data_IF_829453554762
#
_entry.id   IF_829453554762
#
_cell.length_a   1.000
_cell.length_b   1.000
_cell.length_c   1.000
_cell.angle_alpha   90.00
_cell.angle_beta   90.00
_cell.angle_gamma   90.00
#
_symmetry.space_group_name_H-M   'P 1'
#
loop_
_entity.id
_entity.type
_entity.pdbx_description
1 polymer ?
#
# COMPACT_ATOMS: atom_id res chain seq x y z
N UNK A 1 -0.01 -79.07 -41.64
CA UNK A 1 -0.24 -77.29 -41.65
C UNK A 1 0.34 -76.76 -40.38
N UNK A 2 1.93 -75.93 -40.48
CA UNK A 2 2.65 -76.06 -39.16
C UNK A 2 2.60 -74.28 -39.47
N UNK A 3 2.32 -73.78 -38.13
CA UNK A 3 2.42 -72.50 -37.51
C UNK A 3 3.87 -72.17 -37.09
N UNK A 4 4.29 -71.18 -37.75
CA UNK A 4 5.28 -70.48 -37.43
C UNK A 4 4.95 -69.52 -36.34
N UNK A 5 5.11 -69.92 -35.33
CA UNK A 5 5.54 -68.22 -34.22
C UNK A 5 6.79 -67.37 -34.29
N UNK A 6 6.65 -66.26 -34.57
CA UNK A 6 7.74 -65.35 -34.61
C UNK A 6 8.36 -65.00 -33.29
N UNK A 7 9.11 -65.34 -33.20
CA UNK A 7 9.59 -64.73 -31.76
C UNK A 7 10.14 -63.02 -32.21
N UNK A 8 9.40 -62.26 -31.18
CA UNK A 8 9.25 -60.72 -30.91
C UNK A 8 11.04 -60.38 -30.05
N UNK A 9 11.58 -60.46 -30.52
CA UNK A 9 12.77 -59.65 -29.75
C UNK A 9 12.51 -58.39 -28.75
N UNK A 10 12.35 -58.14 -27.65
CA UNK A 10 12.45 -57.57 -26.61
C UNK A 10 13.99 -56.75 -26.77
N UNK A 11 13.84 -55.73 -27.02
CA UNK A 11 14.49 -54.50 -27.25
C UNK A 11 14.74 -53.57 -25.73
N UNK A 12 15.90 -54.63 -25.15
CA UNK A 12 16.09 -54.07 -23.76
C UNK A 12 16.48 -52.76 -23.56
N UNK A 13 15.74 -51.42 -23.70
CA UNK A 13 15.94 -50.10 -23.46
C UNK A 13 17.03 -49.35 -22.63
N UNK A 14 17.95 -49.87 -21.94
CA UNK A 14 18.95 -49.73 -21.23
C UNK A 14 20.31 -49.65 -21.90
N UNK A 15 20.27 -49.03 -23.24
CA UNK A 15 21.95 -48.49 -23.93
C UNK A 15 22.28 -47.14 -22.94
N UNK A 16 23.14 -47.00 -22.55
CA UNK A 16 23.43 -45.68 -21.59
C UNK A 16 24.48 -44.83 -22.14
N UNK A 17 24.72 -45.16 -23.75
CA UNK A 17 25.08 -44.17 -24.71
C UNK A 17 24.53 -43.14 -24.95
N UNK A 18 22.81 -43.67 -25.09
CA UNK A 18 21.89 -42.96 -25.68
C UNK A 18 21.70 -41.74 -24.35
N UNK A 19 21.79 -42.06 -23.28
CA UNK A 19 21.61 -41.47 -21.77
C UNK A 19 23.00 -39.84 -22.25
N UNK A 20 24.45 -40.15 -22.45
CA UNK A 20 24.79 -39.32 -22.86
C UNK A 20 24.62 -38.20 -24.07
N UNK A 21 24.08 -38.52 -25.09
CA UNK A 21 24.09 -37.45 -25.81
C UNK A 21 22.72 -36.73 -26.06
N UNK A 22 22.26 -36.41 -24.93
CA UNK A 22 20.83 -35.92 -24.91
C UNK A 22 21.34 -34.32 -23.92
N UNK A 23 22.77 -34.42 -23.30
CA UNK A 23 22.93 -33.45 -22.59
C UNK A 23 23.81 -32.33 -23.51
N UNK A 24 23.04 -31.94 -24.16
CA UNK A 24 23.18 -30.81 -25.50
C UNK A 24 24.46 -30.11 -25.30
N UNK A 25 25.41 -29.79 -25.84
CA UNK A 25 26.92 -29.21 -25.80
C UNK A 25 26.45 -28.06 -26.15
N UNK A 26 26.67 -27.28 -24.80
CA UNK A 26 26.25 -25.78 -24.52
C UNK A 26 27.52 -25.86 -25.05
N UNK A 27 27.98 -24.75 -26.04
CA UNK A 27 29.64 -24.42 -26.49
C UNK A 27 30.02 -24.01 -25.43
N UNK A 28 31.35 -23.92 -25.53
CA UNK A 28 32.03 -23.38 -24.50
C UNK A 28 31.91 -21.57 -24.09
N UNK A 29 31.84 -21.20 -25.14
CA UNK A 29 31.68 -19.98 -25.44
C UNK A 29 30.28 -19.16 -24.25
N UNK A 30 29.20 -20.18 -24.97
CA UNK A 30 27.72 -19.47 -24.21
C UNK A 30 27.98 -19.91 -22.46
N UNK A 31 28.63 -20.68 -22.17
CA UNK A 31 28.97 -20.96 -20.67
C UNK A 31 29.64 -19.75 -20.06
N UNK A 32 30.54 -19.50 -20.86
CA UNK A 32 31.53 -17.95 -19.87
C UNK A 32 30.45 -17.12 -20.05
N UNK A 33 29.35 -16.85 -21.37
CA UNK A 33 29.10 -15.39 -21.54
C UNK A 33 27.86 -15.41 -20.32
N UNK A 34 27.11 -16.85 -20.22
CA UNK A 34 26.02 -17.18 -18.89
C UNK A 34 26.69 -16.60 -17.86
N UNK A 35 27.84 -17.32 -17.42
CA UNK A 35 28.70 -16.78 -16.28
C UNK A 35 29.00 -15.99 -15.71
N UNK A 36 29.18 -14.66 -16.95
CA UNK A 36 29.47 -12.97 -17.31
C UNK A 36 28.23 -12.09 -16.48
N UNK A 37 27.46 -12.99 -17.44
CA UNK A 37 25.88 -12.32 -16.67
C UNK A 37 25.30 -12.58 -15.86
N UNK A 38 25.72 -14.13 -14.99
CA UNK A 38 25.03 -14.20 -13.81
C UNK A 38 25.77 -13.38 -12.67
N UNK A 39 27.28 -13.10 -13.09
CA UNK A 39 28.16 -12.45 -11.80
C UNK A 39 27.66 -10.88 -11.94
N UNK A 40 27.10 -10.11 -13.19
CA UNK A 40 26.40 -8.81 -13.51
C UNK A 40 25.32 -8.60 -12.71
N UNK A 41 24.46 -10.05 -13.52
CA UNK A 41 22.66 -9.42 -12.03
C UNK A 41 22.80 -9.82 -10.99
N UNK A 42 23.87 -10.94 -10.40
CA UNK A 42 24.28 -10.75 -9.31
C UNK A 42 24.50 -9.91 -7.88
N UNK A 43 25.68 -9.07 -9.01
CA UNK A 43 25.85 -7.42 -8.51
C UNK A 43 24.97 -6.54 -8.34
N UNK A 44 24.68 -6.12 -9.53
CA UNK A 44 23.35 -5.26 -9.62
C UNK A 44 22.09 -5.69 -8.29
N UNK A 45 21.63 -6.86 -8.25
CA UNK A 45 20.11 -7.20 -7.44
C UNK A 45 21.19 -6.70 -6.21
N UNK A 46 22.40 -7.10 -5.88
CA UNK A 46 22.81 -7.11 -4.52
C UNK A 46 23.04 -5.15 -4.49
N UNK A 47 23.26 -4.36 -5.16
CA UNK A 47 23.27 -2.88 -5.04
C UNK A 47 21.78 -2.72 -5.04
N UNK A 48 21.21 -3.05 -6.00
CA UNK A 48 19.49 -2.44 -5.20
C UNK A 48 19.20 -2.96 -4.17
N UNK A 49 19.25 -4.21 -3.85
CA UNK A 49 18.95 -5.01 -2.27
C UNK A 49 19.52 -3.92 -1.12
N UNK A 50 20.80 -3.14 -1.26
CA UNK A 50 21.22 -2.39 -0.39
C UNK A 50 20.00 -1.40 -0.35
N UNK A 51 19.92 -0.75 -1.67
CA UNK A 51 18.99 0.62 -1.96
C UNK A 51 17.95 0.20 -1.08
N UNK A 52 17.31 -0.90 -1.56
CA UNK A 52 15.95 -0.73 -0.95
C UNK A 52 16.08 -1.15 0.28
N UNK A 53 17.24 -2.06 1.24
CA UNK A 53 17.24 -1.78 2.49
C UNK A 53 17.37 -0.58 3.14
N UNK A 54 18.23 0.34 2.37
CA UNK A 54 18.34 1.41 3.22
C UNK A 54 16.48 2.48 3.10
N UNK A 55 16.26 2.28 1.71
CA UNK A 55 14.91 3.02 1.54
C UNK A 55 13.73 2.42 2.53
N UNK A 56 13.75 1.31 2.56
CA UNK A 56 13.07 0.47 3.57
C UNK A 56 13.09 1.06 5.32
N UNK A 57 14.44 1.59 5.45
CA UNK A 57 14.16 1.55 6.88
C UNK A 57 14.24 3.17 7.23
N UNK A 58 14.64 4.27 5.73
CA UNK A 58 14.30 5.51 5.63
C UNK A 58 12.80 5.84 5.47
N UNK A 59 11.57 4.92 5.12
CA UNK A 59 10.37 4.88 5.23
C UNK A 59 9.96 4.64 6.62
N UNK A 60 10.71 3.67 7.26
CA UNK A 60 9.92 2.98 8.74
C UNK A 60 10.18 4.17 9.39
N UNK A 61 11.40 4.97 9.56
CA UNK A 61 11.54 6.51 10.74
C UNK A 61 10.34 7.22 10.38
N UNK A 62 10.16 7.59 8.98
CA UNK A 62 9.01 8.66 8.26
C UNK A 62 7.83 8.20 8.87
N UNK A 63 7.68 6.82 8.36
CA UNK A 63 6.05 6.42 8.68
C UNK A 63 5.62 6.78 10.29
N UNK A 64 7.15 6.23 11.10
CA UNK A 64 7.06 6.42 12.63
C UNK A 64 6.86 7.65 13.18
N UNK A 65 7.75 8.68 12.66
CA UNK A 65 7.86 9.89 12.49
C UNK A 65 6.24 10.47 12.34
N UNK A 66 5.79 10.79 11.31
CA UNK A 66 4.28 10.84 11.22
C UNK A 66 3.22 10.19 11.87
N UNK A 67 3.33 9.03 12.18
CA UNK A 67 2.19 8.37 13.11
C UNK A 67 2.48 9.01 15.06
N UNK A 68 3.46 9.27 15.21
CA UNK A 68 3.47 10.21 16.35
C UNK A 68 3.17 11.49 16.53
N UNK A 69 3.78 12.40 15.26
CA UNK A 69 3.06 13.44 15.09
C UNK A 69 1.73 13.35 15.24
N UNK A 70 1.05 12.61 14.37
CA UNK A 70 -0.57 12.62 14.38
C UNK A 70 -1.36 12.14 15.88
N UNK A 71 -0.12 11.19 16.38
CA UNK A 71 -0.64 10.62 17.40
C UNK A 71 -1.07 11.90 18.76
N UNK A 72 0.17 12.59 18.80
CA UNK A 72 0.16 13.52 19.56
C UNK A 72 -0.44 14.81 19.71
N UNK A 73 -0.95 15.48 18.48
CA UNK A 73 -1.86 16.29 18.07
C UNK A 73 -3.49 15.59 18.08
N UNK A 74 -3.82 14.14 18.02
CA UNK A 74 -5.03 13.87 18.20
C UNK A 74 -5.44 13.35 19.80
N UNK A 75 -3.63 13.39 20.53
CA UNK A 75 -4.06 13.48 21.91
C UNK A 75 -4.30 14.70 22.62
N UNK A 76 -4.06 15.48 22.33
CA UNK A 76 -4.13 16.81 22.06
C UNK A 76 -6.04 17.50 21.88
N UNK A 77 -6.76 16.86 21.63
CA UNK A 77 -8.42 17.28 20.94
C UNK A 77 -9.01 16.05 21.31
N UNK A 78 -8.69 15.13 21.60
CA UNK A 78 -9.40 13.77 21.57
C UNK A 78 -9.37 13.42 22.87
N UNK A 79 -10.18 13.57 23.80
CA UNK A 79 -10.20 13.15 25.11
C UNK A 79 -10.23 11.22 25.16
N UNK A 80 -8.94 10.69 25.54
CA UNK A 80 -8.93 9.30 25.48
C UNK A 80 -10.27 8.45 26.17
N UNK A 81 -10.61 9.15 27.07
CA UNK A 81 -11.83 8.49 27.82
C UNK A 81 -12.97 8.36 27.02
N UNK A 82 -13.60 9.46 25.80
CA UNK A 82 -14.23 9.15 25.09
C UNK A 82 -14.98 8.33 24.41
N UNK A 83 -16.24 7.82 24.39
CA UNK A 83 -17.15 7.30 23.26
C UNK A 83 -16.87 7.35 21.86
N UNK A 84 -17.18 6.71 20.97
CA UNK A 84 -16.74 6.77 19.71
C UNK A 84 -17.01 7.84 19.01
N UNK A 85 -18.74 8.35 18.99
CA UNK A 85 -19.14 9.48 18.87
C UNK A 85 -18.51 10.65 19.48
N UNK A 86 -18.04 11.06 20.12
CA UNK A 86 -17.61 12.10 21.26
C UNK A 86 -16.54 12.23 20.59
N UNK A 87 -15.69 11.02 19.96
CA UNK A 87 -13.93 11.39 19.66
C UNK A 87 -14.10 12.06 18.02
N UNK A 88 -15.50 11.65 17.55
CA UNK A 88 -15.58 11.94 16.04
C UNK A 88 -16.16 13.44 16.39
N UNK A 89 -16.77 14.11 17.54
CA UNK A 89 -17.31 15.56 17.60
C UNK A 89 -16.24 16.69 17.55
N UNK A 90 -15.48 15.71 18.93
CA UNK A 90 -14.03 16.12 19.04
C UNK A 90 -13.19 16.69 17.82
N UNK A 91 -12.96 15.57 17.07
CA UNK A 91 -12.14 15.70 15.76
C UNK A 91 -12.85 17.59 14.97
N UNK A 92 -14.38 16.91 14.63
CA UNK A 92 -15.19 17.99 13.66
C UNK A 92 -14.74 19.26 14.67
N UNK A 93 -15.35 19.25 15.92
CA UNK A 93 -14.97 20.41 16.34
C UNK A 93 -13.52 21.09 16.10
N UNK A 94 -12.64 20.65 16.58
CA UNK A 94 -11.18 20.79 16.13
C UNK A 94 -10.83 21.90 15.06
N UNK A 95 -11.89 20.77 13.98
CA UNK A 95 -11.95 21.43 12.72
C UNK A 95 -12.25 22.55 12.19
N UNK A 96 -13.43 22.79 13.05
CA UNK A 96 -14.30 23.86 12.68
C UNK A 96 -13.88 25.08 13.68
N UNK A 97 -13.19 24.71 14.76
CA UNK A 97 -12.42 25.78 15.59
C UNK A 97 -10.78 26.11 15.94
N UNK A 98 -10.24 25.41 15.30
CA UNK A 98 -8.48 25.13 15.08
C UNK A 98 -8.37 26.54 14.52
N UNK A 99 -7.01 26.91 15.65
CA UNK A 99 -5.73 27.79 14.79
C UNK A 99 -5.44 27.97 13.68
N UNK A 100 -5.59 29.24 13.03
CA UNK A 100 -5.60 29.57 12.00
C UNK A 100 -4.22 29.25 11.67
N UNK A 101 -3.58 28.51 10.83
CA UNK A 101 -2.00 28.29 10.39
C UNK A 101 -1.57 29.30 9.17
N UNK A 102 -0.76 30.19 9.38
CA UNK A 102 -0.34 30.70 8.36
C UNK A 102 0.60 29.60 7.07
N UNK A 103 0.22 29.50 6.20
CA UNK A 103 0.36 28.70 4.86
C UNK A 103 1.63 29.42 3.80
N UNK A 104 3.07 29.50 4.15
CA UNK A 104 3.97 30.11 3.99
C UNK A 104 4.50 29.11 2.61
N UNK A 105 4.33 27.66 3.01
CA UNK A 105 4.61 26.75 1.99
C UNK A 105 3.96 26.50 0.70
N UNK A 106 5.39 25.27 -0.50
CA UNK A 106 4.27 25.44 -1.58
C UNK A 106 3.40 24.34 -1.33
N UNK A 107 2.48 23.76 -2.10
CA UNK A 107 1.44 23.25 -2.42
C UNK A 107 1.98 21.95 -1.93
N UNK A 108 1.48 21.33 -0.32
CA UNK A 108 1.89 20.05 0.02
C UNK A 108 1.30 18.88 -0.52
N UNK A 109 1.65 17.61 -0.55
CA UNK A 109 0.92 17.10 -0.98
C UNK A 109 -0.27 16.56 0.14
N UNK A 110 -1.47 16.39 -0.64
CA UNK A 110 -2.69 16.03 -0.18
C UNK A 110 -3.30 14.71 0.62
N UNK A 111 -1.89 14.15 0.58
CA UNK A 111 -1.62 12.91 1.48
C UNK A 111 -0.67 12.83 2.27
N UNK A 112 -0.11 13.67 2.85
CA UNK A 112 0.81 13.60 3.86
C UNK A 112 0.20 14.50 5.13
N UNK A 113 -0.45 13.55 6.02
CA UNK A 113 -1.09 14.17 7.63
C UNK A 113 -0.11 15.68 7.86
N UNK A 114 1.29 15.65 8.13
CA UNK A 114 1.63 16.78 8.23
C UNK A 114 1.24 18.08 7.72
N UNK A 115 0.65 18.07 6.38
CA UNK A 115 0.62 19.44 6.01
C UNK A 115 -1.03 19.14 6.02
N UNK A 116 -1.59 18.42 5.62
CA UNK A 116 -3.10 18.38 5.65
C UNK A 116 -4.00 18.60 7.24
N UNK A 117 -3.05 18.99 8.32
CA UNK A 117 -3.51 19.02 9.49
C UNK A 117 -3.06 20.17 9.67
N UNK A 118 -2.39 21.42 8.86
CA UNK A 118 -2.05 22.59 8.73
C UNK A 118 -3.92 23.07 8.27
N UNK A 119 -4.06 24.50 9.52
CA UNK A 119 -5.64 24.78 8.96
C UNK A 119 -6.09 25.42 7.77
N UNK A 120 -5.04 25.98 7.83
CA UNK A 120 -4.73 26.66 5.88
C UNK A 120 -5.59 25.72 4.76
N UNK A 121 -4.72 24.28 4.98
CA UNK A 121 -4.83 23.45 4.23
C UNK A 121 -6.39 22.38 4.31
N UNK A 122 -6.88 22.51 5.54
CA UNK A 122 -8.24 21.88 5.75
C UNK A 122 -9.22 22.64 4.97
N UNK A 123 -8.73 23.66 4.71
CA UNK A 123 -10.59 24.73 3.95
C UNK A 123 -9.87 24.57 2.81
N UNK A 124 -9.12 23.90 1.47
CA UNK A 124 -8.43 24.15 0.55
C UNK A 124 -9.74 23.39 -0.25
N UNK A 125 -9.72 22.02 -0.10
CA UNK A 125 -10.72 20.80 -1.01
C UNK A 125 -11.19 19.85 0.14
N UNK A 126 -12.16 19.06 -0.25
CA UNK A 126 -13.21 17.78 0.33
C UNK A 126 -11.47 17.04 0.70
N UNK A 127 -10.42 16.54 -0.15
CA UNK A 127 -9.42 15.66 0.14
C UNK A 127 -8.44 15.75 1.37
N UNK A 128 -8.25 16.84 1.56
CA UNK A 128 -7.17 17.39 2.84
C UNK A 128 -8.10 17.58 4.05
N UNK A 129 -9.57 17.88 3.60
CA UNK A 129 -10.39 17.89 5.25
C UNK A 129 -10.65 16.34 5.42
N UNK A 130 -10.89 15.23 4.67
CA UNK A 130 -10.95 13.69 4.76
C UNK A 130 -9.73 13.20 4.93
N UNK A 131 -8.56 13.59 4.40
CA UNK A 131 -7.60 13.12 5.07
C UNK A 131 -6.92 13.40 6.35
N UNK A 132 -6.82 14.68 6.74
CA UNK A 132 -6.63 15.12 8.50
C UNK A 132 -7.48 14.09 9.25
N UNK A 133 -9.06 14.74 9.04
CA UNK A 133 -9.83 13.61 9.46
C UNK A 133 -10.10 12.17 9.61
N UNK A 134 -9.49 11.08 8.83
CA UNK A 134 -9.31 9.59 8.57
C UNK A 134 -7.86 9.63 9.44
N UNK A 135 -6.97 10.29 9.60
CA UNK A 135 -5.55 10.16 10.27
C UNK A 135 -5.67 10.52 11.42
N UNK A 136 -7.01 11.47 12.20
CA UNK A 136 -6.89 12.21 13.31
C UNK A 136 -8.14 10.73 13.87
N UNK A 137 -8.56 10.26 13.07
CA UNK A 137 -9.72 9.36 13.94
C UNK A 137 -9.18 7.86 14.30
N UNK A 138 -8.19 7.82 12.69
CA UNK A 138 -7.35 6.37 13.54
C UNK A 138 -6.39 6.41 14.46
N UNK A 139 -5.80 7.54 14.77
CA UNK A 139 -5.10 8.22 15.86
C UNK A 139 -5.63 8.25 16.99
N UNK A 140 -7.17 8.30 17.16
CA UNK A 140 -7.87 8.53 18.13
C UNK A 140 -8.50 6.81 18.28
N UNK A 141 -7.80 5.94 17.71
CA UNK A 141 -8.65 4.36 17.90
C UNK A 141 -9.99 3.93 17.39
N UNK A 142 -10.51 5.13 16.28
CA UNK A 142 -11.57 4.83 15.47
C UNK A 142 -11.19 3.89 14.10
N UNK A 143 -12.29 3.44 13.65
CA UNK A 143 -11.99 2.71 12.36
C UNK A 143 -12.36 3.81 11.29
N UNK A 144 -11.78 3.86 10.67
CA UNK A 144 -12.28 5.11 9.59
C UNK A 144 -11.68 5.08 8.23
N UNK A 145 -12.38 5.49 7.21
CA UNK A 145 -11.73 5.02 6.38
C UNK A 145 -12.83 6.18 4.78
N UNK A 146 -11.78 6.28 3.80
CA UNK A 146 -12.38 7.36 2.92
C UNK A 146 -13.70 6.97 2.13
N UNK A 147 -14.22 7.89 1.96
CA UNK A 147 -15.88 7.32 0.98
C UNK A 147 -15.77 8.45 -0.43
N UNK A 148 -15.49 8.19 -1.83
CA UNK A 148 -15.64 8.81 -3.03
C UNK A 148 -17.20 8.57 -3.50
N UNK A 149 -17.46 10.06 -3.05
CA UNK A 149 -18.62 9.90 -4.29
C UNK A 149 -18.50 10.52 -5.91
N UNK A 150 -18.98 9.50 -6.69
CA UNK A 150 -18.52 9.72 -8.09
C UNK A 150 -19.76 9.91 -8.93
N UNK A 151 -19.38 11.19 -9.87
CA UNK A 151 -20.83 11.29 -11.21
C UNK A 151 -20.80 10.44 -12.24
N UNK A 152 -22.08 10.23 -12.80
CA UNK A 152 -22.51 8.85 -14.16
C UNK A 152 -21.07 8.89 -14.71
N UNK A 153 -20.02 9.64 -14.73
CA UNK A 153 -18.61 9.67 -15.59
C UNK A 153 -17.70 8.76 -14.87
N UNK A 154 -18.16 8.25 -13.71
CA UNK A 154 -17.04 8.05 -12.37
C UNK A 154 -16.07 8.74 -11.86
N UNK A 155 -16.55 10.24 -11.61
CA UNK A 155 -15.38 11.67 -11.52
C UNK A 155 -15.78 11.91 -10.13
N UNK A 156 -15.06 11.79 -9.49
CA UNK A 156 -15.02 12.35 -8.23
C UNK A 156 -15.60 13.66 -7.93
N UNK A 157 -16.78 13.61 -7.53
CA UNK A 157 -17.28 14.95 -7.20
C UNK A 157 -17.16 15.25 -5.64
N UNK A 158 -17.55 14.27 -4.91
CA UNK A 158 -17.01 14.58 -3.10
C UNK A 158 -16.29 13.90 -3.07
N UNK A 159 -15.74 14.19 -1.30
CA UNK A 159 -14.86 12.91 -0.58
C UNK A 159 -15.67 13.27 0.68
N UNK A 160 -16.13 11.99 1.35
CA UNK A 160 -16.59 11.68 2.65
C UNK A 160 -16.08 10.89 3.63
N UNK A 161 -15.96 11.15 4.85
CA UNK A 161 -15.33 9.70 5.95
C UNK A 161 -16.63 9.04 5.90
N UNK A 162 -16.32 7.51 6.21
CA UNK A 162 -17.45 6.59 6.80
C UNK A 162 -16.45 6.41 8.09
N UNK A 163 -16.96 6.08 9.32
CA UNK A 163 -16.40 5.97 10.68
C UNK A 163 -17.54 4.94 11.35
N UNK A 164 -16.59 3.84 11.78
CA UNK A 164 -17.52 2.64 12.60
C UNK A 164 -17.67 3.20 14.10
N UNK A 165 -18.83 3.26 14.25
CA UNK A 165 -19.60 3.40 15.62
C UNK A 165 -20.67 2.59 16.13
N UNK A 166 -20.68 2.13 16.69
CA UNK A 166 -21.42 0.96 17.69
C UNK A 166 -21.90 -0.64 16.28
N UNK A 167 -21.02 -0.58 15.84
CA UNK A 167 -21.11 -1.35 14.68
C UNK A 167 -21.79 -1.19 13.12
N UNK A 168 -22.11 0.01 13.48
CA UNK A 168 -22.17 0.73 12.01
C UNK A 168 -21.32 2.29 11.13
N UNK A 169 -21.38 1.80 10.25
CA UNK A 169 -20.29 2.35 9.25
C UNK A 169 -21.02 3.96 9.24
N UNK A 170 -21.04 4.91 9.98
CA UNK A 170 -21.89 6.43 10.01
C UNK A 170 -20.94 7.07 8.73
N UNK A 171 -21.80 7.79 8.26
CA UNK A 171 -20.82 9.03 7.49
C UNK A 171 -20.85 10.13 7.66
N UNK A 172 -19.65 10.64 7.56
CA UNK A 172 -18.94 12.09 7.89
C UNK A 172 -19.05 12.30 6.89
N UNK A 173 -18.93 14.21 7.33
CA UNK A 173 -18.46 14.99 6.22
C UNK A 173 -17.99 15.79 6.89
N UNK A 174 -16.25 15.85 6.61
CA UNK A 174 -15.00 16.60 6.99
C UNK A 174 -15.21 18.00 6.69
N UNK A 175 -15.63 18.17 5.38
CA UNK A 175 -15.69 19.46 4.74
C UNK A 175 -16.51 20.65 5.46
N UNK A 176 -17.81 20.16 5.57
CA UNK A 176 -19.03 20.69 6.21
C UNK A 176 -18.90 20.42 7.66
N UNK A 177 -17.98 19.47 8.07
CA UNK A 177 -17.46 19.55 9.36
C UNK A 177 -18.90 18.86 10.14
N UNK A 178 -19.27 18.04 9.75
CA UNK A 178 -20.65 17.73 10.48
C UNK A 178 -20.95 16.05 10.18
N UNK A 179 -21.42 15.15 11.32
CA UNK A 179 -21.66 13.80 10.97
C UNK A 179 -23.44 13.82 10.60
N UNK A 180 -23.66 13.34 9.18
CA UNK A 180 -24.79 13.39 8.82
C UNK A 180 -25.81 12.40 9.59
N UNK A 181 -27.29 12.83 9.62
CA UNK A 181 -28.37 12.71 10.30
C UNK A 181 -29.70 12.35 9.99
N UNK A 182 -30.47 11.85 10.16
CA UNK A 182 -31.19 11.83 9.48
C UNK A 182 -32.63 13.02 10.20
N UNK A 183 -34.18 12.71 9.15
CA UNK A 183 -34.88 14.11 10.28
C UNK A 183 -35.20 13.67 11.65
N UNK A 184 -34.74 12.51 12.21
CA UNK A 184 -34.95 12.17 13.18
C UNK A 184 -34.21 12.12 14.64
N UNK A 185 -32.78 13.03 14.29
CA UNK A 185 -31.46 12.97 14.56
C UNK A 185 -30.50 11.73 14.59
N UNK A 186 -30.81 10.92 13.87
CA UNK A 186 -30.50 9.39 13.76
C UNK A 186 -29.09 9.50 13.09
N UNK A 187 -27.62 9.21 13.10
CA UNK A 187 -26.65 8.83 12.17
C UNK A 187 -26.83 8.27 11.16
N UNK A 188 -26.62 8.06 10.10
CA UNK A 188 -26.87 8.05 8.47
C UNK A 188 -25.92 6.88 8.10
N UNK A 189 -26.09 5.41 7.44
CA UNK A 189 -25.12 4.69 6.79
C UNK A 189 -25.10 5.42 5.36
N UNK A 190 -23.95 5.14 4.49
CA UNK A 190 -23.42 4.94 3.31
C UNK A 190 -24.83 4.63 2.61
N UNK A 191 -25.50 3.40 2.94
CA UNK A 191 -26.94 2.67 2.67
C UNK A 191 -27.88 3.34 2.25
N UNK A 192 -28.19 3.94 3.46
CA UNK A 192 -29.70 4.99 3.64
C UNK A 192 -29.19 6.71 2.93
N UNK A 193 -28.34 6.97 2.95
CA UNK A 193 -28.07 7.89 1.77
C UNK A 193 -28.15 8.29 0.20
N UNK A 194 -28.43 6.36 -0.35
CA UNK A 194 -28.81 6.15 -1.48
C UNK A 194 -30.34 6.62 -1.94
N UNK A 195 -31.24 6.48 -0.38
CA UNK A 195 -32.55 7.08 -0.91
C UNK A 195 -32.35 8.25 -0.72
N UNK A 196 -32.94 8.84 -1.96
CA UNK A 196 -33.11 10.32 -1.96
C UNK A 196 -33.67 11.53 -1.30
N UNK A 197 -34.62 10.77 -0.15
CA UNK A 197 -35.54 11.59 0.53
C UNK A 197 -34.68 11.71 2.12
N UNK A 198 -33.90 10.68 2.04
CA UNK A 198 -33.07 10.52 3.37
C UNK A 198 -31.86 11.23 3.28
N UNK A 199 -31.51 11.48 1.91
CA UNK A 199 -30.16 12.19 1.62
C UNK A 199 -30.96 13.73 1.60
N UNK A 200 -31.37 14.38 1.27
CA UNK A 200 -32.05 15.58 0.77
C UNK A 200 -32.40 16.17 2.60
N UNK A 201 -32.94 15.12 3.58
CA UNK A 201 -33.29 15.28 4.93
C UNK A 201 -31.75 15.51 5.48
N UNK A 202 -30.98 14.83 5.29
CA UNK A 202 -29.90 14.89 6.36
C UNK A 202 -28.77 16.08 5.57
N UNK A 203 -29.38 16.67 4.57
CA UNK A 203 -28.34 17.81 4.00
C UNK A 203 -29.25 19.12 4.19
N UNK A 204 -30.12 18.96 4.00
CA UNK A 204 -30.89 20.71 4.00
C UNK A 204 -30.84 21.58 4.72
N UNK A 205 -30.52 21.31 6.11
CA UNK A 205 -29.64 21.91 7.07
C UNK A 205 -28.33 22.53 7.25
N UNK A 206 -28.19 21.95 5.93
CA UNK A 206 -26.10 22.37 5.81
C UNK A 206 -25.65 23.27 4.68
N UNK A 207 -25.63 24.56 5.16
CA UNK A 207 -25.41 25.82 4.18
C UNK A 207 -24.51 25.25 2.57
N UNK A 208 -24.64 25.60 1.83
CA UNK A 208 -23.65 25.35 0.29
C UNK A 208 -23.35 23.82 0.59
N UNK A 209 -23.87 22.88 1.15
CA UNK A 209 -24.30 21.11 0.65
C UNK A 209 -24.79 21.21 -1.17
N UNK A 210 -23.94 20.25 -1.95
CA UNK A 210 -24.90 20.13 -3.28
C UNK A 210 -25.49 19.35 -3.52
N UNK A 211 -26.84 19.88 -3.62
CA UNK A 211 -27.79 18.77 -3.42
C UNK A 211 -27.50 17.64 -5.21
N UNK A 212 -26.90 18.01 -6.37
CA UNK A 212 -26.49 17.19 -6.81
C UNK A 212 -25.30 15.47 -6.45
N UNK A 213 -25.32 15.78 -5.53
CA UNK A 213 -24.27 14.91 -4.51
C UNK A 213 -25.30 13.50 -4.26
N UNK A 214 -24.38 12.42 -4.63
CA UNK A 214 -24.82 10.68 -4.80
C UNK A 214 -24.20 9.86 -4.36
N UNK A 215 -24.70 8.67 -3.78
CA UNK A 215 -24.34 8.35 -3.09
C UNK A 215 -25.29 6.55 -3.50
N UNK A 216 -25.30 6.44 -4.54
CA UNK A 216 -25.56 5.47 -5.58
C UNK A 216 -24.35 5.26 -6.00
N UNK A 217 -22.95 5.81 -6.48
CA UNK A 217 -21.89 5.60 -6.76
C UNK A 217 -21.05 5.80 -6.16
N UNK A 218 -20.13 4.71 -5.21
CA UNK A 218 -19.01 5.17 -4.47
C UNK A 218 -18.08 4.52 -4.81
N UNK A 219 -16.81 4.92 -4.11
CA UNK A 219 -15.85 3.82 -4.36
C UNK A 219 -14.57 4.13 -3.21
N UNK A 220 -14.33 3.83 -2.11
CA UNK A 220 -13.39 3.71 -0.87
C UNK A 220 -11.64 3.73 -1.97
N UNK A 221 -11.07 3.12 -2.78
CA UNK A 221 -10.41 3.12 -3.48
C UNK A 221 -10.54 3.77 -5.19
N UNK A 222 -9.50 4.41 -5.49
CA UNK A 222 -9.66 4.60 -6.84
C UNK A 222 -8.70 4.15 -7.48
N UNK A 223 -8.92 3.03 -8.20
CA UNK A 223 -7.73 2.55 -8.84
C UNK A 223 -7.85 3.13 -10.79
N UNK A 224 -9.07 3.73 -10.95
CA UNK A 224 -9.00 4.22 -12.47
C UNK A 224 -7.47 5.46 -12.88
N UNK A 225 -6.66 5.69 -11.59
CA UNK A 225 -5.79 6.51 -11.82
C UNK A 225 -4.93 5.76 -11.97
N UNK A 226 -4.47 4.62 -12.33
CA UNK A 226 -3.83 3.59 -12.69
C UNK A 226 -3.91 2.99 -13.95
N UNK A 227 -4.90 3.77 -14.44
CA UNK A 227 -5.23 3.08 -16.35
C UNK A 227 -5.23 1.56 -16.16
N UNK A 228 -4.73 0.67 -17.25
CA UNK A 228 -4.81 -0.77 -17.09
C UNK A 228 -4.63 -1.31 -15.88
N UNK A 229 -2.99 -0.81 -15.48
CA UNK A 229 -2.33 -1.96 -14.64
C UNK A 229 -3.58 -1.39 -13.44
N UNK A 230 -4.61 -0.60 -12.80
CA UNK A 230 -5.48 -0.41 -11.72
C UNK A 230 -6.56 -1.28 -12.59
N UNK A 231 -6.82 -2.04 -13.20
CA UNK A 231 -8.09 -2.86 -13.47
C UNK A 231 -7.37 -4.30 -13.13
N UNK A 232 -6.17 -4.57 -13.59
CA UNK A 232 -5.25 -5.70 -13.57
C UNK A 232 -5.25 -6.07 -11.89
N UNK A 233 -4.33 -4.93 -11.64
CA UNK A 233 -4.47 -5.47 -9.75
C UNK A 233 -6.02 -5.34 -8.97
N UNK A 234 -6.82 -4.87 -9.13
CA UNK A 234 -8.11 -4.90 -8.94
C UNK A 234 -8.84 -6.15 -8.81
N UNK A 235 -8.63 -6.99 -10.09
CA UNK A 235 -9.00 -8.50 -10.37
C UNK A 235 -8.16 -9.37 -9.58
N UNK A 236 -6.47 -8.92 -9.06
CA UNK A 236 -5.69 -9.76 -8.84
C UNK A 236 -5.89 -9.63 -6.94
N UNK A 237 -5.75 -8.43 -6.21
CA UNK A 237 -6.63 -8.02 -4.96
C UNK A 237 -7.99 -8.94 -4.83
N UNK A 238 -8.92 -8.23 -5.79
CA UNK A 238 -10.10 -8.43 -5.47
C UNK A 238 -10.20 -10.70 -5.61
N UNK A 239 -9.23 -11.14 -5.95
CA UNK A 239 -9.07 -13.17 -5.73
C UNK A 239 -8.38 -13.24 -4.28
N UNK A 240 -7.41 -12.14 -4.41
CA UNK A 240 -5.70 -12.58 -3.34
C UNK A 240 -6.97 -12.01 -1.58
N UNK A 241 -7.62 -11.48 -1.91
CA UNK A 241 -8.67 -10.77 -0.48
C UNK A 241 -9.86 -9.54 -0.90
N UNK A 242 -10.85 -10.69 -0.93
CA UNK A 242 -12.10 -10.13 -1.11
C UNK A 242 -12.71 -9.17 0.12
N UNK A 243 -12.93 -8.34 -0.86
CA UNK A 243 -13.43 -7.02 -0.02
C UNK A 243 -12.39 -6.29 0.93
N UNK A 244 -11.29 -6.38 -0.14
CA UNK A 244 -9.69 -5.44 0.19
C UNK A 244 -10.33 -3.68 0.33
N UNK A 245 -10.48 -3.45 -1.07
CA UNK A 245 -11.49 -2.17 -1.56
C UNK A 245 -12.33 -1.42 -0.31
N UNK A 246 -12.83 -2.29 0.88
CA UNK A 246 -13.99 -1.89 2.25
C UNK A 246 -12.53 -1.36 3.17
N UNK A 247 -11.56 -1.94 3.19
CA UNK A 247 -11.02 -2.27 4.05
C UNK A 247 -10.38 -1.10 4.73
N UNK A 248 -10.15 -1.13 6.33
CA UNK A 248 -9.58 0.59 6.78
C UNK A 248 -8.21 0.41 6.49
N UNK A 249 -7.56 -0.39 6.64
CA UNK A 249 -6.05 -0.69 6.25
C UNK A 249 -5.16 0.03 4.46
N UNK A 250 -6.45 -0.24 3.69
CA UNK A 250 -6.60 -0.23 2.00
C UNK A 250 -6.37 1.67 2.17
N UNK A 251 -7.69 2.06 2.76
CA UNK A 251 -7.63 3.21 2.80
C UNK A 251 -6.81 4.27 3.54
N UNK A 252 -6.07 3.72 4.93
CA UNK A 252 -5.05 4.66 5.56
C UNK A 252 -3.77 4.40 4.40
N UNK A 253 -3.88 3.25 3.84
CA UNK A 253 -2.30 3.54 3.07
C UNK A 253 -2.39 4.63 1.56
N UNK A 254 -3.55 4.99 1.53
CA UNK A 254 -3.86 5.96 0.68
C UNK A 254 -3.91 6.81 1.25
N UNK A 255 -4.86 7.00 2.31
CA UNK A 255 -4.37 8.50 3.35
C UNK A 255 -3.28 8.88 3.40
N UNK A 256 -1.87 7.94 3.32
CA UNK A 256 -0.98 8.45 4.36
C UNK A 256 0.45 8.20 3.65
N UNK A 257 0.98 9.28 3.15
CA UNK A 257 2.32 8.91 1.76
C UNK A 257 2.92 8.07 2.35
N UNK A 258 3.30 8.42 3.64
CA UNK A 258 4.95 7.77 4.31
C UNK A 258 4.24 6.20 5.01
N UNK A 259 2.94 5.46 4.99
CA UNK A 259 2.74 4.73 4.77
C UNK A 259 2.65 3.92 3.72
N UNK A 260 2.02 4.45 2.86
CA UNK A 260 2.23 3.97 0.91
C UNK A 260 3.60 3.72 1.03
N UNK A 261 4.54 4.76 1.09
CA UNK A 261 5.89 4.69 0.60
C UNK A 261 6.75 3.44 1.54
N UNK A 262 6.52 3.28 2.78
CA UNK A 262 6.58 2.19 3.39
C UNK A 262 6.32 0.92 2.88
N UNK A 263 4.83 0.87 2.57
CA UNK A 263 4.88 -0.44 2.09
C UNK A 263 5.55 -0.81 0.99
N UNK A 264 5.65 -0.10 -0.12
CA UNK A 264 6.20 -0.27 -1.18
C UNK A 264 7.54 -0.21 -1.07
N UNK A 265 8.26 0.46 -0.48
CA UNK A 265 9.46 -0.01 -0.12
C UNK A 265 9.84 -1.76 0.53
N UNK A 266 9.21 -2.15 1.37
CA UNK A 266 9.27 -3.53 1.80
C UNK A 266 8.88 -4.29 1.35
N UNK A 267 7.89 -4.07 0.27
CA UNK A 267 7.60 -4.92 -1.17
C UNK A 267 8.53 -5.21 -1.91
N UNK A 268 9.32 -4.46 -2.32
CA UNK A 268 10.45 -4.10 -3.20
C UNK A 268 11.44 -4.79 -2.47
N UNK A 269 11.86 -4.55 -1.38
CA UNK A 269 13.11 -5.06 -0.60
C UNK A 269 12.59 -7.03 -0.71
N UNK A 270 10.98 -7.20 -0.30
CA UNK A 270 11.14 -8.60 -0.64
C UNK A 270 11.08 -9.08 -1.65
N UNK A 271 10.96 -8.63 -2.81
CA UNK A 271 11.25 -8.94 -4.27
C UNK A 271 12.35 -9.23 -4.67
N UNK A 272 12.80 -8.35 -4.49
CA UNK A 272 14.69 -8.47 -4.92
C UNK A 272 15.24 -9.57 -3.92
N UNK A 273 14.61 -9.85 -2.09
CA UNK A 273 14.98 -10.84 -1.68
C UNK A 273 14.82 -12.22 -2.59
N UNK A 274 13.89 -12.32 -2.90
CA UNK A 274 13.27 -13.83 -3.59
C UNK A 274 13.73 -13.93 -4.81
N UNK A 275 14.25 -12.67 -5.60
CA UNK A 275 15.09 -12.75 -6.87
C UNK A 275 16.43 -13.02 -6.50
N UNK A 276 16.63 -12.73 -5.85
CA UNK A 276 18.39 -13.22 -5.15
C UNK A 276 18.32 -14.71 -4.85
N UNK A 277 17.38 -15.36 -4.22
CA UNK A 277 17.12 -16.91 -3.76
C UNK A 277 17.13 -17.29 -5.34
N UNK A 278 15.93 -16.96 -5.89
CA UNK A 278 15.81 -17.72 -7.11
C UNK A 278 17.44 -17.70 -7.86
N UNK A 279 17.70 -16.37 -8.12
CA UNK A 279 18.99 -16.51 -8.72
C UNK A 279 20.11 -17.15 -8.39
N UNK A 280 20.08 -17.69 -6.97
CA UNK A 280 21.45 -18.17 -5.98
C UNK A 280 20.95 -19.60 -6.82
N UNK A 281 19.11 -19.98 -6.75
CA UNK A 281 19.18 -21.72 -6.57
C UNK A 281 19.32 -21.71 -8.27
N UNK A 282 19.40 -21.30 -9.65
CA UNK A 282 19.61 -20.99 -10.50
C UNK A 282 21.04 -21.20 -10.86
N UNK A 283 21.50 -20.41 -10.74
CA UNK A 283 23.31 -20.49 -10.73
C UNK A 283 24.00 -21.97 -9.82
N UNK A 284 23.46 -22.10 -8.65
CA UNK A 284 23.85 -23.60 -8.38
C UNK A 284 23.62 -24.80 -9.03
N UNK A 285 21.77 -24.58 -9.44
CA UNK A 285 21.57 -26.02 -10.19
C UNK A 285 21.70 -25.96 -11.67
N UNK A 286 21.23 -24.86 -12.44
CA UNK A 286 21.65 -24.88 -13.64
C UNK A 286 22.82 -24.29 -14.14
N UNK A 287 23.54 -23.39 -13.54
CA UNK A 287 25.00 -22.98 -13.88
C UNK A 287 26.22 -23.40 -13.35
N UNK A 288 25.96 -24.10 -12.30
CA UNK A 288 27.55 -24.62 -11.61
C UNK A 288 28.06 -23.98 -11.46
N UNK A 289 27.69 -22.57 -10.88
CA UNK A 289 28.03 -21.46 -10.43
C UNK A 289 27.59 -20.88 -9.13
N UNK A 290 29.02 -21.01 -8.20
CA UNK A 290 28.09 -19.80 -6.99
C UNK A 290 28.36 -18.90 -7.03
N UNK A 291 27.67 -18.14 -6.00
CA UNK A 291 27.35 -16.48 -6.27
C UNK A 291 28.67 -15.80 -5.25
N UNK A 292 29.29 -14.85 -5.66
CA UNK A 292 30.39 -14.41 -5.45
C UNK A 292 30.40 -14.18 -3.70
N UNK A 293 31.11 -14.76 -3.01
CA UNK A 293 30.79 -14.18 -1.22
C UNK A 293 31.53 -12.91 -0.96
N UNK A 294 30.96 -12.13 -1.65
CA UNK A 294 30.90 -10.59 -1.18
C UNK A 294 30.87 -10.07 0.27
N UNK A 295 29.78 -11.01 1.20
CA UNK A 295 29.86 -10.02 2.37
C UNK A 295 30.89 -10.65 3.21
N UNK A 296 31.77 -11.87 2.91
CA UNK A 296 32.94 -12.52 3.41
C UNK A 296 34.20 -11.81 3.45
N UNK A 297 34.12 -10.91 1.87
CA UNK A 297 34.89 -10.15 1.68
C UNK A 297 35.21 -8.45 2.48
N UNK A 298 33.75 -8.46 2.36
CA UNK A 298 33.25 -6.93 3.30
C UNK A 298 33.70 -6.66 4.30
N UNK A 299 33.42 -8.02 5.12
CA UNK A 299 33.55 -8.11 6.52
C UNK A 299 35.25 -8.47 6.64
N UNK A 300 36.23 -9.16 5.90
CA UNK A 300 37.22 -9.46 5.88
C UNK A 300 38.31 -7.90 5.82
N UNK A 301 37.37 -7.10 4.79
CA UNK A 301 38.08 -5.69 4.31
C UNK A 301 37.80 -4.83 5.81
N UNK A 302 36.64 -5.13 6.41
CA UNK A 302 36.52 -3.81 7.17
C UNK A 302 37.26 -4.29 8.83
N UNK A 303 37.47 -5.84 8.92
CA UNK A 303 37.92 -6.10 10.19
C UNK A 303 39.62 -5.64 9.92
N UNK A 304 40.27 -6.28 9.02
CA UNK A 304 41.46 -5.74 8.38
C UNK A 304 41.69 -4.20 8.72
N UNK A 305 40.64 -3.20 8.46
CA UNK A 305 40.48 -1.21 8.60
C UNK A 305 41.01 -1.15 10.05
N UNK A 306 39.89 -2.00 10.86
CA UNK A 306 40.01 -1.92 12.34
C UNK A 306 41.31 -2.20 13.08
N UNK A 307 42.29 -3.27 12.36
CA UNK A 307 42.83 -3.88 12.78
C UNK A 307 44.02 -3.23 12.77
N UNK A 308 44.54 -2.69 11.51
CA UNK A 308 45.28 -1.44 11.14
C UNK A 308 45.29 -0.20 11.80
N UNK A 309 44.10 -0.14 12.31
CA UNK A 309 43.78 1.31 12.64
C UNK A 309 44.04 1.62 14.56
N UNK A 310 44.02 0.20 15.17
CA UNK A 310 44.38 0.29 16.41
C UNK A 310 46.40 0.26 16.99
N UNK A 311 47.09 0.83 15.82
CA UNK A 311 48.47 0.77 16.46
C UNK A 311 48.85 2.29 15.74
N UNK A 312 48.12 3.09 16.19
CA UNK A 312 48.46 4.85 16.42
C UNK A 312 48.81 5.29 17.98
#
# INVERSE_FOLDING_TARGET
MQNKLGTVRAISGDDPALREGAIGLVRPDERAEAHVLFRALWVVTSALLLLAITAATCSVAWEYSTRRYVKGFSDAIVPSSSAPEEKVDAILHWMSNGPARLDHGPDGSIRDPTETLNYASLLKVCGTATNAFVNLADSAGLSSRRLLLLDSNRRTMHVVAEVLVDGRWIVVDPVFRTVLRDSAGRTVTRKDLTNRSVFLAATSGIPGYDPAYTYDRTEHVRMARLGGIGSFLRVAFGRLAPGWEDSVTASLVLERESLATMMGAVLLMMALVLLRIFLRWYGVRRLGVYPPEMGARLLRAWSAYFDSGAGV
#
